data_IF_396730021382
#
_entry.id   IF_396730021382
#
_cell.length_a   1.000
_cell.length_b   1.000
_cell.length_c   1.000
_cell.angle_alpha   90.00
_cell.angle_beta   90.00
_cell.angle_gamma   90.00
#
_symmetry.space_group_name_H-M   'P 1'
#
loop_
_entity.id
_entity.type
_entity.pdbx_description
1 polymer ?
#
# COMPACT_ATOMS: atom_id res chain seq x y z
N UNK A 1 -0.19 -0.60 -26.94
CA UNK A 1 -1.76 -1.27 -26.81
C UNK A 1 -2.27 -0.72 -25.83
N UNK A 2 -3.45 -0.52 -25.87
CA UNK A 2 -4.61 0.22 -24.98
C UNK A 2 -4.80 -0.98 -23.80
N UNK A 3 -5.19 -2.55 -24.19
CA UNK A 3 -5.75 -3.43 -23.49
C UNK A 3 -4.32 -3.36 -21.89
N UNK A 4 -3.11 -3.21 -22.23
CA UNK A 4 -2.37 -3.28 -21.06
C UNK A 4 -2.68 -2.04 -19.96
N UNK A 5 -2.68 -0.63 -20.67
CA UNK A 5 -2.86 0.19 -19.83
C UNK A 5 -4.56 0.04 -19.18
N UNK A 6 -5.42 -0.71 -19.80
CA UNK A 6 -6.57 -0.96 -18.84
C UNK A 6 -6.87 -1.92 -17.89
N UNK A 7 -5.58 -3.13 -18.15
CA UNK A 7 -5.29 -4.30 -17.16
C UNK A 7 -4.99 -3.92 -15.97
N UNK A 8 -3.83 -2.87 -15.94
CA UNK A 8 -3.20 -1.71 -15.20
C UNK A 8 -4.02 -1.02 -13.96
N UNK A 9 -4.70 -0.83 -14.95
CA UNK A 9 -6.34 0.10 -13.94
C UNK A 9 -6.61 -0.19 -13.60
N UNK A 10 -7.23 -1.71 -13.79
CA UNK A 10 -8.07 -2.16 -13.34
C UNK A 10 -7.42 -2.96 -12.35
N UNK A 11 -6.46 -3.29 -12.20
CA UNK A 11 -5.80 -4.05 -11.02
C UNK A 11 -5.22 -3.17 -9.85
N UNK A 12 -5.03 -1.89 -10.44
CA UNK A 12 -4.76 -1.13 -8.97
C UNK A 12 -6.16 -0.24 -8.61
N UNK A 13 -6.87 -1.09 -8.90
CA UNK A 13 -8.37 -0.19 -8.48
C UNK A 13 -8.82 -1.55 -7.60
N UNK A 14 -8.19 -2.62 -7.71
CA UNK A 14 -8.86 -3.99 -7.06
C UNK A 14 -7.99 -3.95 -5.69
N UNK A 15 -7.09 -3.74 -6.13
CA UNK A 15 -6.11 -3.79 -5.10
C UNK A 15 -6.50 -2.28 -3.90
N UNK A 16 -6.40 -1.30 -4.57
CA UNK A 16 -7.07 -0.19 -3.82
C UNK A 16 -8.23 -0.62 -2.65
N UNK A 17 -9.06 -1.35 -3.48
CA UNK A 17 -10.68 -1.65 -2.45
C UNK A 17 -10.15 -2.68 -1.46
N UNK A 18 -8.91 -3.59 -1.48
CA UNK A 18 -8.95 -4.24 -1.03
C UNK A 18 -8.23 -3.67 0.54
N UNK A 19 -6.96 -2.46 0.06
CA UNK A 19 -6.34 -1.93 1.04
C UNK A 19 -7.38 -1.27 1.69
N UNK A 20 -8.24 -0.83 1.33
CA UNK A 20 -9.01 0.17 2.19
C UNK A 20 -10.18 -0.96 3.27
N UNK A 21 -10.67 -2.10 2.57
CA UNK A 21 -11.07 -3.16 3.20
C UNK A 21 -10.17 -3.90 4.51
N UNK A 22 -8.94 -4.11 4.37
CA UNK A 22 -7.92 -4.83 5.14
C UNK A 22 -7.22 -3.50 6.33
N UNK A 23 -6.73 -2.90 5.85
CA UNK A 23 -5.51 -1.76 5.97
C UNK A 23 -6.45 -0.75 7.49
N UNK A 24 -5.12 -0.75 7.97
CA UNK A 24 -5.65 0.50 9.19
C UNK A 24 -5.07 1.72 8.47
N UNK A 25 -5.71 2.90 9.11
CA UNK A 25 -5.47 4.07 8.67
C UNK A 25 -3.87 4.55 8.50
N UNK A 26 -3.35 3.88 9.25
CA UNK A 26 -1.75 4.07 8.97
C UNK A 26 -1.34 3.16 8.09
N UNK A 27 -1.64 2.08 7.77
CA UNK A 27 -1.22 0.81 6.83
C UNK A 27 -1.86 1.53 5.61
N UNK A 28 -2.93 2.23 5.65
CA UNK A 28 -3.84 2.83 4.36
C UNK A 28 -2.75 4.07 3.88
N UNK A 29 -2.37 5.00 4.94
CA UNK A 29 -1.72 6.06 4.43
C UNK A 29 -0.25 5.81 4.03
N UNK A 30 0.35 4.52 4.66
CA UNK A 30 1.94 4.08 3.90
C UNK A 30 1.19 3.84 2.96
N UNK A 31 0.56 2.47 1.90
CA UNK A 31 0.52 2.17 1.05
C UNK A 31 0.24 3.56 0.08
N UNK A 32 -0.43 4.38 0.39
CA UNK A 32 -1.15 5.76 -0.37
C UNK A 32 0.44 6.37 -0.91
N UNK A 33 0.84 6.85 0.52
CA UNK A 33 2.36 7.35 0.00
C UNK A 33 3.16 7.15 -0.81
N UNK A 34 3.39 5.64 -0.57
CA UNK A 34 4.24 4.76 -1.37
C UNK A 34 3.58 4.72 -3.19
N UNK A 35 2.77 4.74 -3.36
CA UNK A 35 2.11 4.68 -5.11
C UNK A 35 2.31 6.02 -5.01
N UNK A 36 2.11 6.95 -4.54
CA UNK A 36 2.54 8.48 -4.88
C UNK A 36 3.98 8.49 -4.92
N UNK A 37 4.77 7.44 -4.91
CA UNK A 37 6.37 7.82 -4.97
C UNK A 37 7.40 8.47 -3.78
N UNK A 38 6.67 8.16 -2.25
CA UNK A 38 7.34 8.76 -1.43
C UNK A 38 8.55 7.81 -0.73
N UNK A 39 9.57 7.94 -0.10
CA UNK A 39 10.21 6.81 0.69
C UNK A 39 9.79 6.31 1.86
N UNK A 40 10.43 5.00 2.31
CA UNK A 40 10.04 4.83 3.56
C UNK A 40 10.72 5.85 4.30
N UNK A 41 11.65 6.62 3.94
CA UNK A 41 12.22 8.10 4.86
C UNK A 41 11.17 8.77 5.09
N UNK A 42 10.62 9.34 3.90
CA UNK A 42 10.18 10.43 4.15
C UNK A 42 8.49 9.91 4.57
N UNK A 43 8.24 8.65 4.82
CA UNK A 43 6.91 8.34 5.08
C UNK A 43 7.32 8.32 6.98
N UNK A 44 8.39 8.01 7.38
CA UNK A 44 8.91 7.49 8.58
C UNK A 44 8.63 8.96 9.44
N UNK A 45 9.37 10.38 8.58
CA UNK A 45 9.56 12.01 9.09
C UNK A 45 7.99 11.84 9.35
N UNK A 46 6.97 11.64 8.71
CA UNK A 46 5.53 11.96 8.42
C UNK A 46 5.00 11.41 9.57
N UNK A 47 5.26 10.15 10.03
CA UNK A 47 4.41 9.35 10.60
C UNK A 47 5.27 9.49 12.57
N UNK A 48 6.39 10.13 12.14
CA UNK A 48 7.13 10.47 13.59
C UNK A 48 7.76 8.70 14.17
N UNK A 49 8.49 8.43 12.82
CA UNK A 49 8.59 6.54 13.80
C UNK A 49 9.98 6.17 12.91
N UNK A 50 10.80 4.91 12.99
CA UNK A 50 11.70 4.43 12.02
C UNK A 50 10.74 4.20 11.02
N UNK A 51 12.24 4.07 10.00
CA UNK A 51 12.34 3.85 8.60
C UNK A 51 11.59 2.08 8.87
N UNK A 52 11.71 1.53 9.90
CA UNK A 52 11.70 -0.19 9.91
C UNK A 52 10.54 -0.62 10.23
N UNK A 53 10.15 0.57 11.33
CA UNK A 53 8.70 0.36 11.38
C UNK A 53 7.70 0.69 10.35
N UNK A 54 8.14 1.75 9.30
CA UNK A 54 7.56 1.84 8.50
C UNK A 54 7.29 0.79 7.69
N UNK A 55 8.55 -0.26 7.50
CA UNK A 55 8.68 -1.00 6.49
C UNK A 55 7.58 -2.36 7.02
N UNK A 56 7.44 -2.71 8.51
CA UNK A 56 6.88 -4.23 8.87
C UNK A 56 5.39 -3.37 8.55
N UNK A 57 5.21 -2.62 8.75
CA UNK A 57 3.40 -2.21 8.75
C UNK A 57 3.14 -2.38 7.67
N UNK A 58 3.84 -2.11 6.09
CA UNK A 58 3.55 -2.32 4.91
C UNK A 58 3.81 -3.85 4.75
N UNK A 59 4.60 -4.35 5.44
CA UNK A 59 4.70 -6.11 5.37
C UNK A 59 3.05 -6.73 5.51
N UNK A 60 3.31 -6.10 7.20
CA UNK A 60 2.10 -7.01 7.30
C UNK A 60 0.26 -6.35 6.61
N UNK A 61 0.64 -5.59 5.79
CA UNK A 61 -0.33 -5.26 4.94
C UNK A 61 -0.28 -5.96 3.94
N UNK A 62 0.81 -6.33 3.34
CA UNK A 62 0.70 -7.27 2.16
C UNK A 62 0.38 -8.63 2.27
N UNK A 63 0.72 -9.04 3.78
CA UNK A 63 0.49 -10.39 4.35
C UNK A 63 -1.15 -9.72 4.54
N UNK A 64 -2.10 -9.34 4.74
CA UNK A 64 -3.36 -9.35 5.14
C UNK A 64 -4.02 -9.48 3.48
N UNK A 65 -3.43 -8.40 2.91
CA UNK A 65 -3.68 -8.42 1.10
C UNK A 65 -3.67 -9.75 0.57
N UNK A 66 -3.07 -10.44 0.59
CA UNK A 66 -2.34 -11.65 0.24
C UNK A 66 -3.23 -12.80 0.58
N UNK A 67 -3.80 -12.99 2.23
CA UNK A 67 -4.75 -13.72 2.56
C UNK A 67 -6.13 -13.70 1.75
N UNK A 68 -6.45 -12.20 1.75
CA UNK A 68 -7.29 -12.14 0.93
C UNK A 68 -7.75 -12.42 -0.71
N UNK A 69 -6.46 -12.47 -1.34
CA UNK A 69 -6.52 -12.93 -2.41
C UNK A 69 -6.65 -14.42 -2.65
N UNK A 70 -6.03 -15.37 -1.50
CA UNK A 70 -6.14 -16.37 -1.37
C UNK A 70 -7.04 -17.16 -0.91
#
# INVERSE_FOLDING_TARGET
MTDDNVDDHIIKNHLEMIVDRVATDKEFYIFDSLIQGRSYKEISHILNCSEQSVRLWYETLLDKIVEVIE
#
